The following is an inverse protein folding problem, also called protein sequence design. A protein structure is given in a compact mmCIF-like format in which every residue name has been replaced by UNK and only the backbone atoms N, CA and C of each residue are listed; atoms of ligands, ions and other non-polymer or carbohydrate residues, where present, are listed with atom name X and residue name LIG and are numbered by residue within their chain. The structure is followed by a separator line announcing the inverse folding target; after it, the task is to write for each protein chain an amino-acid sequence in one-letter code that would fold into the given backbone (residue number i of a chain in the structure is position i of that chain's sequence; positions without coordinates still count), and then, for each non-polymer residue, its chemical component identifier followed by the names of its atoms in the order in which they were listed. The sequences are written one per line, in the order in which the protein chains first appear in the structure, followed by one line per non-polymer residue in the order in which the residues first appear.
data_IF_002473301085
#
_entry.id   IF_002473301085
#
_cell.length_a   1.000
_cell.length_b   1.000
_cell.length_c   1.000
_cell.angle_alpha   90.00
_cell.angle_beta   90.00
_cell.angle_gamma   90.00
#
_symmetry.space_group_name_H-M   'P 1'
#
loop_
_entity.id
_entity.type
_entity.pdbx_description
1 polymer ?
#
# COMPACT_ATOMS: atom_id res chain seq x y z
N UNK A 1 13.73 22.95 -18.41
CA UNK A 1 13.45 23.75 -17.78
C UNK A 1 12.79 23.74 -16.35
N UNK A 2 13.21 23.04 -15.70
CA UNK A 2 13.97 22.88 -14.21
C UNK A 2 14.57 21.78 -14.01
N UNK A 3 16.13 21.37 -14.60
CA UNK A 3 16.93 20.46 -14.21
C UNK A 3 17.30 20.03 -13.38
N UNK A 4 16.63 20.61 -11.62
CA UNK A 4 17.31 19.68 -10.10
C UNK A 4 16.19 20.10 -9.54
N UNK A 5 14.61 19.30 -9.70
CA UNK A 5 13.97 19.71 -8.43
C UNK A 5 14.37 18.59 -7.39
N UNK A 6 14.46 19.10 -6.41
CA UNK A 6 14.94 18.35 -4.86
C UNK A 6 14.10 16.96 -4.58
N UNK A 7 14.87 15.66 -4.75
CA UNK A 7 14.48 14.43 -3.59
C UNK A 7 13.12 14.64 -3.44
N UNK A 8 12.60 16.03 -2.42
CA UNK A 8 11.58 16.55 -1.72
C UNK A 8 10.40 16.75 -2.67
N UNK A 9 10.94 17.66 -3.80
CA UNK A 9 10.21 18.00 -4.51
C UNK A 9 9.35 16.85 -5.51
N UNK A 10 10.21 15.99 -5.88
CA UNK A 10 9.56 15.21 -6.68
C UNK A 10 9.32 13.89 -5.69
N UNK A 11 9.18 13.47 -4.72
CA UNK A 11 8.87 12.62 -3.64
C UNK A 11 7.10 13.91 -3.50
N UNK A 12 7.36 15.11 -3.16
CA UNK A 12 6.09 15.72 -2.81
C UNK A 12 5.33 15.54 -3.82
N UNK A 13 5.38 15.75 -5.50
CA UNK A 13 5.05 15.67 -6.20
C UNK A 13 4.26 14.40 -6.84
N UNK A 14 4.88 13.12 -6.38
CA UNK A 14 4.71 12.06 -6.24
C UNK A 14 3.18 11.91 -5.48
N UNK A 15 3.25 12.06 -4.41
CA UNK A 15 2.50 12.02 -3.17
C UNK A 15 0.99 13.09 -3.56
N UNK A 16 1.35 14.23 -4.00
CA UNK A 16 0.33 14.87 -4.29
C UNK A 16 -0.80 14.48 -5.58
N UNK A 17 0.05 13.54 -6.55
CA UNK A 17 -0.46 13.28 -7.67
C UNK A 17 -0.60 11.78 -7.55
N UNK A 18 -0.72 11.06 -6.84
CA UNK A 18 -1.11 9.78 -6.20
C UNK A 18 -0.09 8.35 -7.27
N UNK A 19 1.22 9.00 -7.41
CA UNK A 19 2.44 8.60 -8.24
C UNK A 19 3.23 8.14 -7.49
N UNK A 20 2.93 8.20 -6.03
CA UNK A 20 3.90 7.55 -5.10
C UNK A 20 3.63 5.88 -5.21
N UNK A 21 4.54 4.87 -4.65
CA UNK A 21 4.51 4.06 -4.35
C UNK A 21 4.96 3.48 -3.26
N UNK A 22 3.45 3.11 -2.21
CA UNK A 22 3.56 2.69 -1.03
C UNK A 22 4.06 0.98 -0.44
N UNK A 23 4.72 0.97 0.41
CA UNK A 23 5.21 -0.44 0.66
C UNK A 23 4.47 0.00 2.49
N UNK A 24 3.87 -1.12 2.77
CA UNK A 24 3.55 -1.46 3.94
C UNK A 24 3.78 -2.76 4.86
N UNK A 25 4.93 -2.43 6.14
CA UNK A 25 5.73 -3.68 6.61
C UNK A 25 4.94 -4.30 7.34
N UNK A 26 4.36 -5.45 7.74
CA UNK A 26 3.48 -6.04 8.93
C UNK A 26 1.78 -5.88 8.04
N UNK A 27 0.97 -7.26 7.67
CA UNK A 27 -0.45 -7.29 7.52
C UNK A 27 -0.95 -7.67 7.96
N UNK A 28 -1.02 -7.83 9.68
CA UNK A 28 -1.36 -7.84 10.70
C UNK A 28 -2.87 -7.13 10.94
N UNK A 29 -3.62 -7.26 12.02
CA UNK A 29 -4.97 -6.17 12.06
C UNK A 29 -4.49 -5.00 12.01
N UNK A 30 -3.44 -3.93 12.27
CA UNK A 30 -3.82 -2.54 11.61
C UNK A 30 -3.01 -2.62 10.15
N UNK A 31 -2.15 -3.17 10.10
CA UNK A 31 -1.10 -2.98 8.86
C UNK A 31 -2.17 -3.33 6.90
N UNK A 32 -2.67 -4.40 7.55
CA UNK A 32 -3.55 -4.43 6.37
C UNK A 32 -4.89 -3.79 6.24
N UNK A 33 -5.57 -3.36 7.01
CA UNK A 33 -6.44 -2.13 6.83
C UNK A 33 -5.63 -0.36 6.39
N UNK A 34 -4.94 -0.42 6.66
CA UNK A 34 -3.89 0.93 6.26
C UNK A 34 -3.65 0.47 4.92
N UNK A 35 -3.22 -0.84 4.58
CA UNK A 35 -2.76 -0.87 2.81
C UNK A 35 -4.03 -0.70 1.73
N UNK A 36 -4.88 -1.51 2.76
CA UNK A 36 -6.30 -1.39 1.49
C UNK A 36 -6.84 0.33 1.80
N UNK A 37 -6.62 1.16 3.01
CA UNK A 37 -6.81 2.48 2.91
C UNK A 37 -6.50 3.31 2.23
N UNK A 38 -5.09 3.03 2.15
CA UNK A 38 -3.66 3.30 1.20
C UNK A 38 -4.18 2.96 -0.62
N UNK A 39 -4.44 2.09 -0.77
CA UNK A 39 -5.15 1.61 -2.08
C UNK A 39 -6.58 1.94 -2.42
N UNK A 40 -7.33 2.57 -1.38
CA UNK A 40 -8.46 2.96 -1.80
C UNK A 40 -8.42 4.83 -1.78
N UNK A 41 -7.43 4.93 -1.60
CA UNK A 41 -6.68 6.41 -1.70
C UNK A 41 -6.27 6.75 -2.89
N UNK A 42 -6.37 6.08 -3.93
CA UNK A 42 -5.38 5.96 -5.50
C UNK A 42 -4.11 5.52 -5.39
N UNK A 43 -3.81 4.91 -4.47
CA UNK A 43 -1.78 5.12 -4.66
C UNK A 43 -1.70 3.04 -5.20
N UNK A 44 -0.67 3.12 -5.65
CA UNK A 44 -0.48 1.69 -6.01
C UNK A 44 0.72 1.16 -4.43
N UNK A 45 -0.29 -0.04 -3.73
CA UNK A 45 0.41 -0.49 -2.51
C UNK A 45 1.74 -1.86 -2.69
N UNK A 46 2.53 -2.50 -2.33
CA UNK A 46 3.08 -3.17 -1.72
C UNK A 46 2.68 -4.10 -0.61
N UNK A 47 2.37 -4.78 0.28
CA UNK A 47 2.34 -5.38 1.12
C UNK A 47 3.40 -6.15 1.36
N UNK A 48 4.06 -6.23 2.69
CA UNK A 48 5.12 -7.37 3.71
C UNK A 48 4.60 -7.86 4.43
N UNK A 49 4.95 -8.74 4.62
CA UNK A 49 4.73 -9.82 6.02
C UNK A 49 6.25 -11.06 6.47
N UNK A 50 6.40 -11.38 7.43
CA UNK A 50 7.09 -12.53 7.13
C UNK A 50 6.55 -14.09 7.34
N UNK A 51 5.02 -13.77 7.47
CA UNK A 51 4.15 -15.08 7.54
C UNK A 51 4.07 -14.88 5.88
N UNK A 52 4.32 -16.01 4.94
CA UNK A 52 4.20 -16.20 3.83
C UNK A 52 2.86 -16.83 3.68
N UNK A 53 1.96 -17.64 4.15
CA UNK A 53 0.78 -17.55 3.93
C UNK A 53 0.01 -16.83 3.95
N UNK A 54 0.17 -15.21 5.12
CA UNK A 54 -0.83 -14.47 4.88
C UNK A 54 -0.73 -13.88 3.20
N UNK A 55 0.49 -13.28 2.71
CA UNK A 55 0.79 -13.07 1.43
C UNK A 55 0.34 -13.68 0.76
N UNK A 56 0.24 -14.65 0.46
CA UNK A 56 -0.07 -15.80 -0.49
C UNK A 56 -1.49 -15.54 -0.78
N UNK A 57 -2.31 -16.18 0.84
CA UNK A 57 -3.55 -15.38 1.03
C UNK A 57 -4.48 -14.10 0.35
N UNK A 58 -3.43 -13.42 0.63
CA UNK A 58 -4.10 -11.68 0.08
C UNK A 58 -3.83 -11.98 -1.37
N UNK A 59 -2.47 -12.27 -2.01
CA UNK A 59 -2.54 -12.02 -3.25
C UNK A 59 -3.95 -13.25 -3.90
N UNK A 60 -4.54 -13.88 -3.05
CA UNK A 60 -5.72 -15.07 -4.05
C UNK A 60 -6.52 -14.47 -3.69
N UNK A 61 -6.47 -13.01 -2.81
CA UNK A 61 -7.96 -12.09 -3.04
C UNK A 61 -8.63 -12.61 -1.83
N UNK A 62 -7.92 -13.51 -0.70
CA UNK A 62 -8.45 -13.93 0.69
C UNK A 62 -7.58 -12.94 2.04
N UNK A 63 -9.06 -12.61 2.26
CA UNK A 63 -8.38 -11.89 3.60
C UNK A 63 -8.69 -12.65 4.88
N UNK A 64 -7.69 -12.65 5.61
CA UNK A 64 -7.70 -13.26 6.89
C UNK A 64 -7.86 -11.95 8.27
N UNK A 65 -8.63 -11.50 7.57
CA UNK A 65 -8.56 -10.30 8.48
C UNK A 65 -10.13 -9.43 8.72
N UNK A 66 -11.24 -10.23 9.31
CA UNK A 66 -12.42 -9.62 9.55
C UNK A 66 -12.64 -8.07 9.40
N UNK A 67 -12.07 -6.78 9.51
CA UNK A 67 -11.46 -5.89 8.99
C UNK A 67 -11.81 -5.32 7.54
N UNK A 68 -11.07 -6.42 7.15
CA UNK A 68 -10.94 -6.02 5.85
C UNK A 68 -11.75 -7.72 4.86
N UNK A 69 -12.89 -7.11 4.49
CA UNK A 69 -13.56 -8.13 4.03
C UNK A 69 -13.41 -8.58 2.34
N UNK A 70 -13.70 -9.60 2.19
CA UNK A 70 -13.72 -9.86 0.09
C UNK A 70 -14.55 -8.80 -0.35
N UNK A 71 -15.41 -8.61 0.16
CA UNK A 71 -16.51 -7.45 -0.95
C UNK A 71 -15.92 -6.05 -1.22
N UNK A 72 -15.52 -6.05 -2.38
CA UNK A 72 -15.45 -5.16 -3.23
C UNK A 72 -16.26 -4.00 -3.03
#
# INVERSE_FOLDING_TARGET
MDASRSIYDRLLNRISTRSAQVGVIGLGYVGLPLAVAVARAGFSVSGFDIEAHKVESLNNGQSYIEAVTSTA
#
